data_IF_034193709637
#
_entry.id   IF_034193709637
#
_cell.length_a   1.000
_cell.length_b   1.000
_cell.length_c   1.000
_cell.angle_alpha   90.00
_cell.angle_beta   90.00
_cell.angle_gamma   90.00
#
_symmetry.space_group_name_H-M   'P 1'
#
loop_
_entity.id
_entity.type
_entity.pdbx_description
1 polymer ?
2 non-polymer ?
3 non-polymer ?
4 water ?
#
# COMPACT_ATOMS: atom_id res chain seq x y z
N UNK A 31 8.37 13.91 -8.21
CA UNK A 31 7.94 15.03 -9.04
C UNK A 31 7.26 14.48 -10.28
N UNK A 32 7.65 13.27 -10.68
CA UNK A 32 6.94 12.55 -11.74
C UNK A 32 5.69 11.89 -11.19
N UNK A 33 4.61 11.98 -11.96
CA UNK A 33 3.36 11.33 -11.62
C UNK A 33 3.33 9.87 -12.03
N UNK A 34 4.47 9.31 -12.45
CA UNK A 34 4.54 7.95 -12.96
C UNK A 34 4.76 6.98 -11.82
N UNK A 35 3.86 6.01 -11.68
CA UNK A 35 3.88 5.07 -10.56
C UNK A 35 4.83 3.92 -10.81
N UNK A 36 5.54 3.53 -9.78
CA UNK A 36 6.51 2.44 -9.84
C UNK A 36 6.21 1.53 -8.66
N UNK A 37 6.04 0.24 -8.90
CA UNK A 37 5.65 -0.71 -7.85
C UNK A 37 6.73 -1.76 -7.68
N UNK A 38 7.32 -1.83 -6.49
CA UNK A 38 8.35 -2.81 -6.14
C UNK A 38 7.85 -3.64 -4.98
N UNK A 39 7.73 -4.95 -5.18
CA UNK A 39 7.33 -5.84 -4.10
C UNK A 39 8.52 -6.06 -3.19
N UNK A 40 8.26 -6.16 -1.89
CA UNK A 40 9.27 -6.56 -0.92
C UNK A 40 8.80 -7.87 -0.33
N UNK A 41 9.50 -8.96 -0.64
CA UNK A 41 9.05 -10.30 -0.26
C UNK A 41 10.06 -10.94 0.66
N UNK A 42 9.56 -11.74 1.59
CA UNK A 42 10.43 -12.48 2.49
C UNK A 42 9.66 -12.96 3.69
N UNK A 43 10.26 -13.90 4.40
CA UNK A 43 9.61 -14.50 5.56
C UNK A 43 9.40 -13.46 6.66
N UNK A 44 8.38 -13.70 7.48
CA UNK A 44 8.15 -12.92 8.69
C UNK A 44 9.40 -12.90 9.56
N UNK A 45 9.73 -11.73 10.07
CA UNK A 45 10.85 -11.58 10.97
C UNK A 45 12.21 -11.36 10.32
N UNK A 46 12.30 -11.30 8.99
CA UNK A 46 13.63 -11.17 8.40
C UNK A 46 14.14 -9.74 8.38
N UNK A 47 13.30 -8.76 8.68
CA UNK A 47 13.68 -7.37 8.64
C UNK A 47 13.12 -6.55 7.50
N UNK A 48 12.03 -6.99 6.86
CA UNK A 48 11.43 -6.22 5.78
C UNK A 48 11.02 -4.83 6.24
N UNK A 49 10.30 -4.73 7.37
CA UNK A 49 9.80 -3.40 7.76
C UNK A 49 10.96 -2.48 8.13
N UNK A 50 11.97 -3.04 8.78
CA UNK A 50 13.16 -2.26 9.12
C UNK A 50 13.90 -1.79 7.88
N UNK A 51 14.07 -2.69 6.91
CA UNK A 51 14.72 -2.31 5.65
C UNK A 51 13.94 -1.23 4.94
N UNK A 52 12.63 -1.43 4.79
CA UNK A 52 11.81 -0.46 4.09
C UNK A 52 11.86 0.89 4.79
N UNK A 53 11.78 0.89 6.12
CA UNK A 53 11.80 2.14 6.85
C UNK A 53 13.09 2.90 6.58
N UNK A 54 14.23 2.20 6.60
CA UNK A 54 15.50 2.86 6.35
C UNK A 54 15.56 3.40 4.92
N UNK A 55 15.05 2.63 3.95
CA UNK A 55 15.07 3.05 2.55
C UNK A 55 14.13 4.23 2.26
N UNK A 56 13.06 4.38 3.01
CA UNK A 56 12.09 5.45 2.75
C UNK A 56 12.24 6.64 3.65
N UNK A 57 12.75 6.47 4.85
CA UNK A 57 12.80 7.54 5.83
C UNK A 57 14.22 7.92 6.26
N UNK A 58 15.26 7.27 5.71
CA UNK A 58 16.64 7.59 6.05
C UNK A 58 16.86 7.61 7.56
N UNK A 59 16.17 6.72 8.25
CA UNK A 59 16.40 6.52 9.67
C UNK A 59 16.06 5.07 9.99
N UNK A 60 16.56 4.60 11.13
CA UNK A 60 16.35 3.23 11.53
C UNK A 60 14.98 3.09 12.18
N UNK A 61 14.30 1.96 11.93
CA UNK A 61 13.00 1.68 12.53
C UNK A 61 13.21 1.27 13.99
N UNK A 62 12.84 2.17 14.91
CA UNK A 62 13.13 2.01 16.32
C UNK A 62 12.24 1.02 17.05
N UNK A 63 10.95 0.98 16.71
CA UNK A 63 9.99 0.14 17.42
C UNK A 63 9.23 -0.73 16.41
N UNK A 64 9.88 -1.76 15.88
CA UNK A 64 9.21 -2.61 14.88
C UNK A 64 8.11 -3.43 15.51
N UNK A 65 6.93 -3.40 14.90
CA UNK A 65 5.79 -4.19 15.33
C UNK A 65 5.44 -5.21 14.25
N UNK A 66 4.68 -6.23 14.65
CA UNK A 66 4.23 -7.23 13.70
C UNK A 66 3.34 -6.58 12.65
N UNK A 67 3.73 -6.71 11.38
CA UNK A 67 3.04 -6.02 10.29
C UNK A 67 1.78 -6.80 9.90
N UNK A 68 0.61 -6.15 9.97
CA UNK A 68 -0.66 -6.80 9.64
C UNK A 68 -1.05 -6.41 8.21
N UNK A 69 -1.30 -7.40 7.36
CA UNK A 69 -1.73 -7.12 5.99
C UNK A 69 -0.61 -6.49 5.16
N UNK A 70 -1.01 -5.85 4.06
CA UNK A 70 -0.07 -5.23 3.14
C UNK A 70 0.26 -3.79 3.57
N UNK A 71 1.55 -3.51 3.75
CA UNK A 71 2.04 -2.18 4.10
C UNK A 71 2.78 -1.58 2.90
N UNK A 72 2.54 -0.32 2.60
CA UNK A 72 3.17 0.35 1.46
C UNK A 72 3.89 1.60 1.97
N UNK A 73 5.15 1.79 1.54
CA UNK A 73 5.90 3.01 1.85
C UNK A 73 6.54 3.49 0.56
N UNK A 74 6.93 4.76 0.54
CA UNK A 74 7.38 5.37 -0.71
C UNK A 74 8.83 5.80 -0.59
N UNK A 75 9.65 5.40 -1.55
CA UNK A 75 11.01 5.91 -1.65
C UNK A 75 11.06 6.91 -2.79
N UNK A 76 11.46 8.14 -2.48
CA UNK A 76 11.64 9.15 -3.50
C UNK A 76 12.99 8.90 -4.15
N UNK A 77 12.97 8.52 -5.43
CA UNK A 77 14.19 8.11 -6.13
C UNK A 77 14.49 9.06 -7.28
N UNK A 78 15.73 9.56 -7.31
CA UNK A 78 16.20 10.41 -8.41
C UNK A 78 16.83 9.50 -9.45
N UNK A 79 16.10 9.24 -10.52
CA UNK A 79 16.62 8.49 -11.65
C UNK A 79 17.75 9.25 -12.32
N UNK A 80 18.83 8.55 -12.63
CA UNK A 80 20.03 9.16 -13.23
C UNK A 80 20.40 10.44 -12.50
N UNK A 81 20.52 10.34 -11.17
CA UNK A 81 20.83 11.52 -10.38
C UNK A 81 22.17 12.13 -10.82
N UNK A 82 22.23 13.46 -10.82
CA UNK A 82 23.46 14.16 -11.13
C UNK A 82 23.75 14.33 -12.61
N UNK A 83 22.90 13.78 -13.48
CA UNK A 83 23.01 13.91 -14.92
C UNK A 83 21.91 14.84 -15.43
N UNK A 84 22.03 15.35 -16.65
CA UNK A 84 20.96 16.22 -17.18
C UNK A 84 19.62 15.50 -17.36
N UNK A 85 19.59 14.18 -17.45
CA UNK A 85 18.36 13.41 -17.55
C UNK A 85 17.76 13.06 -16.17
N UNK A 86 18.15 13.77 -15.11
CA UNK A 86 17.64 13.46 -13.79
C UNK A 86 16.13 13.65 -13.68
N UNK A 87 15.44 12.62 -13.19
CA UNK A 87 13.99 12.67 -13.06
C UNK A 87 13.60 11.91 -11.80
N UNK A 88 12.69 12.51 -11.03
CA UNK A 88 12.31 11.96 -9.74
C UNK A 88 11.11 11.05 -9.89
N UNK A 89 11.16 9.90 -9.23
CA UNK A 89 10.08 8.94 -9.24
C UNK A 89 9.70 8.60 -7.81
N UNK A 90 8.42 8.33 -7.61
CA UNK A 90 7.93 7.77 -6.35
C UNK A 90 7.90 6.26 -6.49
N UNK A 91 8.78 5.57 -5.80
CA UNK A 91 8.83 4.11 -5.86
C UNK A 91 8.10 3.55 -4.65
N UNK A 92 6.99 2.86 -4.92
CA UNK A 92 6.18 2.22 -3.88
C UNK A 92 6.82 0.90 -3.48
N UNK A 93 7.11 0.72 -2.20
CA UNK A 93 7.63 -0.54 -1.67
C UNK A 93 6.46 -1.26 -1.00
N UNK A 94 6.02 -2.38 -1.61
CA UNK A 94 4.84 -3.12 -1.19
C UNK A 94 5.29 -4.32 -0.37
N UNK A 95 5.04 -4.27 0.91
CA UNK A 95 5.37 -5.34 1.85
C UNK A 95 4.06 -6.09 2.04
N UNK A 96 3.83 -7.12 1.20
CA UNK A 96 2.54 -7.78 1.13
C UNK A 96 2.37 -8.76 2.29
N UNK A 97 3.47 -9.37 2.74
CA UNK A 97 3.41 -10.24 3.90
C UNK A 97 2.91 -11.64 3.58
N UNK A 98 2.69 -12.39 4.66
CA UNK A 98 2.20 -13.75 4.55
C UNK A 98 3.31 -14.78 4.72
N UNK A 99 2.97 -16.01 4.41
CA UNK A 99 3.88 -17.14 4.58
C UNK A 99 3.85 -18.03 3.35
N UNK A 100 5.02 -18.56 2.97
CA UNK A 100 5.08 -19.48 1.84
C UNK A 100 4.34 -20.78 2.13
N UNK A 101 3.99 -21.03 3.39
CA UNK A 101 3.22 -22.19 3.76
C UNK A 101 1.72 -21.98 3.79
N UNK A 102 1.24 -20.79 3.44
CA UNK A 102 -0.20 -20.52 3.50
C UNK A 102 -0.99 -21.50 2.62
N UNK A 103 -2.27 -21.65 2.95
CA UNK A 103 -3.14 -22.51 2.17
C UNK A 103 -3.39 -21.90 0.80
N UNK A 104 -3.83 -22.77 -0.13
CA UNK A 104 -4.04 -22.36 -1.51
C UNK A 104 -4.97 -21.16 -1.62
N UNK A 105 -6.02 -21.13 -0.80
CA UNK A 105 -6.95 -20.01 -0.87
C UNK A 105 -6.29 -18.71 -0.41
N UNK A 106 -5.39 -18.79 0.57
CA UNK A 106 -4.69 -17.60 1.03
C UNK A 106 -3.77 -17.05 -0.06
N UNK A 107 -3.01 -17.94 -0.72
CA UNK A 107 -2.10 -17.52 -1.77
C UNK A 107 -2.87 -16.97 -2.97
N UNK A 108 -4.08 -17.46 -3.19
CA UNK A 108 -4.86 -16.99 -4.32
C UNK A 108 -5.36 -15.57 -4.09
N UNK A 109 -5.75 -15.24 -2.85
CA UNK A 109 -6.13 -13.86 -2.56
C UNK A 109 -4.91 -12.95 -2.51
N UNK A 110 -3.79 -13.47 -2.00
CA UNK A 110 -2.55 -12.69 -1.99
C UNK A 110 -2.07 -12.39 -3.39
N UNK A 111 -2.35 -13.28 -4.33
CA UNK A 111 -1.83 -13.15 -5.70
C UNK A 111 -2.30 -11.86 -6.37
N UNK A 112 -3.48 -11.34 -6.00
CA UNK A 112 -3.91 -10.11 -6.65
C UNK A 112 -3.01 -8.94 -6.28
N UNK A 113 -2.23 -9.06 -5.20
CA UNK A 113 -1.28 -8.00 -4.87
C UNK A 113 -0.04 -8.04 -5.76
N UNK A 114 0.14 -9.11 -6.55
CA UNK A 114 1.35 -9.28 -7.32
C UNK A 114 1.21 -8.84 -8.78
N UNK A 115 0.22 -8.01 -9.09
CA UNK A 115 0.03 -7.56 -10.47
C UNK A 115 0.67 -6.19 -10.69
N UNK A 116 1.04 -5.96 -11.95
CA UNK A 116 1.63 -4.68 -12.37
C UNK A 116 2.93 -4.40 -11.61
N UNK A 117 3.70 -5.44 -11.35
CA UNK A 117 4.92 -5.35 -10.55
C UNK A 117 6.09 -4.94 -11.45
N UNK A 118 6.87 -3.94 -11.03
CA UNK A 118 8.00 -3.49 -11.82
C UNK A 118 9.35 -3.93 -11.28
N UNK A 119 9.40 -4.39 -10.04
CA UNK A 119 10.63 -4.91 -9.50
C UNK A 119 10.31 -5.67 -8.23
N UNK A 120 11.25 -6.51 -7.81
CA UNK A 120 11.07 -7.32 -6.63
C UNK A 120 12.35 -7.28 -5.80
N UNK A 121 12.20 -6.99 -4.52
CA UNK A 121 13.27 -7.12 -3.54
C UNK A 121 12.99 -8.36 -2.72
N UNK A 122 13.92 -9.30 -2.75
CA UNK A 122 13.82 -10.55 -2.00
C UNK A 122 14.68 -10.42 -0.75
N UNK A 123 14.06 -10.50 0.42
CA UNK A 123 14.73 -10.22 1.69
C UNK A 123 14.88 -11.51 2.47
N UNK A 124 16.10 -11.79 2.94
CA UNK A 124 16.34 -12.93 3.80
C UNK A 124 17.22 -12.52 4.96
N UNK A 125 17.09 -13.28 6.05
CA UNK A 125 17.85 -13.07 7.27
C UNK A 125 19.10 -13.95 7.24
N UNK A 126 20.28 -13.31 7.23
CA UNK A 126 21.54 -14.03 7.02
C UNK A 126 21.84 -15.01 8.14
N UNK A 127 21.21 -14.88 9.30
CA UNK A 127 21.37 -15.84 10.38
C UNK A 127 20.39 -17.00 10.28
N UNK A 128 19.49 -16.99 9.31
CA UNK A 128 18.42 -17.99 9.20
C UNK A 128 18.42 -18.55 7.78
N UNK A 129 19.07 -19.70 7.59
CA UNK A 129 19.21 -20.26 6.26
C UNK A 129 17.87 -20.64 5.64
N UNK A 130 16.89 -21.02 6.45
CA UNK A 130 15.57 -21.33 5.92
C UNK A 130 14.96 -20.13 5.21
N UNK A 131 15.21 -18.92 5.71
CA UNK A 131 14.59 -17.75 5.10
C UNK A 131 15.18 -17.49 3.72
N UNK A 132 16.44 -17.91 3.49
CA UNK A 132 17.02 -17.81 2.15
C UNK A 132 16.43 -18.87 1.22
N UNK A 133 16.30 -20.09 1.70
CA UNK A 133 15.68 -21.15 0.92
C UNK A 133 14.25 -20.77 0.52
N UNK A 134 13.52 -20.12 1.42
CA UNK A 134 12.14 -19.77 1.12
C UNK A 134 12.02 -18.71 0.03
N UNK A 135 13.10 -17.98 -0.28
CA UNK A 135 13.05 -17.02 -1.38
C UNK A 135 12.74 -17.69 -2.71
N UNK A 136 13.12 -18.97 -2.87
CA UNK A 136 12.73 -19.68 -4.08
C UNK A 136 11.21 -19.84 -4.16
N UNK A 137 10.57 -20.10 -3.02
CA UNK A 137 9.12 -20.20 -2.99
C UNK A 137 8.48 -18.83 -3.20
N UNK A 138 8.99 -17.80 -2.54
CA UNK A 138 8.40 -16.47 -2.73
C UNK A 138 8.45 -16.07 -4.20
N UNK A 139 9.60 -16.28 -4.86
CA UNK A 139 9.72 -15.85 -6.25
C UNK A 139 8.77 -16.63 -7.15
N UNK A 140 8.59 -17.92 -6.88
CA UNK A 140 7.64 -18.71 -7.67
C UNK A 140 6.21 -18.22 -7.50
N UNK A 141 5.85 -17.75 -6.30
CA UNK A 141 4.49 -17.26 -6.09
C UNK A 141 4.17 -16.10 -7.02
N UNK A 142 5.15 -15.24 -7.26
CA UNK A 142 4.95 -14.05 -8.09
C UNK A 142 5.16 -14.36 -9.55
N UNK A 143 6.30 -14.97 -9.84
CA UNK A 143 6.74 -15.22 -11.20
C UNK A 143 5.96 -16.37 -11.84
N UNK A 144 4.90 -16.84 -11.16
CA UNK A 144 3.91 -17.76 -11.71
C UNK A 144 2.49 -17.22 -11.57
N UNK A 145 2.32 -15.97 -11.12
CA UNK A 145 1.02 -15.32 -11.03
C UNK A 145 1.19 -13.80 -11.21
N UNK A 164 14.68 -18.96 -14.12
CA UNK A 164 14.84 -17.56 -13.73
C UNK A 164 15.57 -16.79 -14.82
N UNK A 165 16.07 -17.52 -15.83
CA UNK A 165 16.76 -16.88 -16.94
C UNK A 165 15.81 -16.07 -17.82
N UNK A 166 14.54 -16.47 -17.90
CA UNK A 166 13.56 -15.80 -18.74
C UNK A 166 12.85 -14.65 -18.06
N UNK A 167 13.03 -14.47 -16.75
CA UNK A 167 12.31 -13.44 -16.02
C UNK A 167 12.81 -12.06 -16.44
N UNK A 168 11.87 -11.17 -16.75
CA UNK A 168 12.19 -9.81 -17.16
C UNK A 168 12.04 -8.79 -16.06
N UNK A 169 11.40 -9.14 -14.94
CA UNK A 169 11.23 -8.21 -13.82
C UNK A 169 12.53 -8.13 -13.02
N UNK A 170 13.13 -6.94 -12.89
CA UNK A 170 14.38 -6.80 -12.12
C UNK A 170 14.25 -7.28 -10.69
N UNK A 171 15.24 -8.05 -10.23
CA UNK A 171 15.24 -8.61 -8.88
C UNK A 171 16.48 -8.14 -8.11
N UNK A 172 16.32 -7.93 -6.82
CA UNK A 172 17.41 -7.57 -5.93
C UNK A 172 17.29 -8.43 -4.69
N UNK A 173 18.37 -9.11 -4.30
CA UNK A 173 18.38 -9.93 -3.09
C UNK A 173 19.07 -9.14 -1.99
N UNK A 174 18.40 -8.98 -0.85
CA UNK A 174 18.96 -8.25 0.29
C UNK A 174 19.00 -9.18 1.51
N UNK A 175 20.21 -9.37 2.05
CA UNK A 175 20.41 -10.14 3.26
C UNK A 175 20.55 -9.19 4.44
N UNK A 176 19.82 -9.48 5.51
CA UNK A 176 19.80 -8.65 6.69
C UNK A 176 20.57 -9.30 7.84
N UNK A 177 20.74 -8.52 8.91
CA UNK A 177 21.38 -8.98 10.14
C UNK A 177 22.82 -9.36 9.89
N UNK A 178 23.47 -8.67 8.96
CA UNK A 178 24.91 -8.87 8.75
C UNK A 178 25.70 -8.65 10.03
N UNK A 179 25.26 -7.72 10.88
CA UNK A 179 25.93 -7.47 12.15
C UNK A 179 25.90 -8.70 13.05
N UNK A 180 24.90 -9.56 12.91
CA UNK A 180 24.80 -10.75 13.74
C UNK A 180 25.68 -11.89 13.25
N UNK A 181 26.30 -11.76 12.08
CA UNK A 181 27.18 -12.80 11.59
C UNK A 181 28.55 -12.59 12.20
N UNK A 182 29.06 -13.64 12.85
CA UNK A 182 30.41 -13.58 13.39
C UNK A 182 31.38 -13.15 12.30
N UNK A 183 32.33 -12.29 12.67
CA UNK A 183 33.31 -11.81 11.72
C UNK A 183 34.10 -12.97 11.09
N UNK A 184 34.32 -14.04 11.86
CA UNK A 184 34.98 -15.22 11.33
C UNK A 184 34.23 -15.80 10.13
N UNK A 185 32.90 -15.83 10.19
CA UNK A 185 32.08 -16.56 9.24
C UNK A 185 31.52 -15.69 8.12
N UNK A 186 31.83 -14.39 8.13
CA UNK A 186 31.22 -13.49 7.16
C UNK A 186 31.59 -13.90 5.73
N UNK A 187 32.86 -14.24 5.52
CA UNK A 187 33.28 -14.63 4.18
C UNK A 187 32.48 -15.83 3.68
N UNK A 188 32.28 -16.82 4.54
CA UNK A 188 31.56 -18.03 4.17
C UNK A 188 30.10 -17.73 3.88
N UNK A 189 29.45 -16.92 4.71
CA UNK A 189 28.06 -16.58 4.47
C UNK A 189 27.91 -15.88 3.13
N UNK A 190 28.84 -14.97 2.82
CA UNK A 190 28.70 -14.13 1.64
C UNK A 190 28.98 -14.91 0.35
N UNK A 191 29.86 -15.91 0.41
CA UNK A 191 30.02 -16.80 -0.74
C UNK A 191 28.67 -17.47 -1.05
N UNK A 192 28.00 -17.96 -0.01
CA UNK A 192 26.74 -18.65 -0.20
C UNK A 192 25.66 -17.71 -0.76
N UNK A 193 25.57 -16.50 -0.21
CA UNK A 193 24.54 -15.59 -0.72
C UNK A 193 24.84 -15.15 -2.14
N UNK A 194 26.13 -15.10 -2.53
CA UNK A 194 26.48 -14.79 -3.91
C UNK A 194 25.92 -15.83 -4.88
N UNK A 195 26.05 -17.12 -4.54
CA UNK A 195 25.45 -18.16 -5.37
C UNK A 195 23.93 -18.06 -5.36
N UNK A 196 23.34 -17.79 -4.19
CA UNK A 196 21.90 -17.57 -4.13
C UNK A 196 21.47 -16.45 -5.08
N UNK A 197 22.14 -15.30 -5.00
CA UNK A 197 21.77 -14.17 -5.85
C UNK A 197 21.94 -14.50 -7.32
N UNK A 198 22.98 -15.28 -7.67
CA UNK A 198 23.20 -15.66 -9.06
C UNK A 198 22.05 -16.50 -9.59
N UNK A 199 21.50 -17.41 -8.76
CA UNK A 199 20.35 -18.20 -9.16
C UNK A 199 19.19 -17.32 -9.62
N UNK A 200 19.02 -16.17 -8.99
CA UNK A 200 17.92 -15.27 -9.34
C UNK A 200 18.31 -14.26 -10.42
N UNK A 201 19.54 -14.34 -10.94
CA UNK A 201 20.08 -13.31 -11.83
C UNK A 201 19.88 -11.94 -11.21
N UNK A 202 20.34 -11.79 -9.96
CA UNK A 202 20.06 -10.60 -9.17
C UNK A 202 21.35 -10.07 -8.54
N UNK A 203 21.43 -8.75 -8.42
CA UNK A 203 22.45 -8.16 -7.57
C UNK A 203 22.09 -8.42 -6.12
N UNK A 204 23.09 -8.33 -5.24
CA UNK A 204 22.84 -8.59 -3.84
C UNK A 204 23.40 -7.46 -2.99
N UNK A 205 22.69 -7.16 -1.92
CA UNK A 205 23.16 -6.26 -0.87
C UNK A 205 23.00 -6.99 0.45
N UNK A 206 24.01 -6.91 1.30
CA UNK A 206 23.97 -7.48 2.64
C UNK A 206 24.22 -6.35 3.62
N UNK A 207 23.39 -6.26 4.65
CA UNK A 207 23.52 -5.09 5.53
C UNK A 207 22.93 -5.37 6.90
N UNK A 208 23.15 -4.41 7.78
CA UNK A 208 22.53 -4.32 9.09
C UNK A 208 21.48 -3.22 9.00
N UNK A 209 20.19 -3.59 9.01
CA UNK A 209 19.10 -2.61 8.87
C UNK A 209 18.99 -1.67 10.05
N UNK A 210 19.66 -1.96 11.16
CA UNK A 210 19.65 -1.09 12.32
C UNK A 210 20.86 -0.18 12.35
N UNK A 211 21.64 -0.16 11.27
CA UNK A 211 22.75 0.77 11.16
C UNK A 211 22.44 1.75 10.04
N UNK A 212 22.16 3.02 10.34
CA UNK A 212 21.72 3.94 9.28
C UNK A 212 22.79 4.21 8.26
N UNK A 213 24.07 4.01 8.60
CA UNK A 213 25.13 4.19 7.61
C UNK A 213 25.05 3.17 6.49
N UNK A 214 24.26 2.10 6.66
CA UNK A 214 24.10 1.07 5.62
C UNK A 214 23.69 1.68 4.29
N UNK A 215 22.97 2.80 4.30
CA UNK A 215 22.53 3.41 3.06
C UNK A 215 23.26 4.73 2.77
N UNK A 216 24.44 4.92 3.38
CA UNK A 216 25.22 6.13 3.16
C UNK A 216 25.40 6.42 1.67
N UNK A 217 25.16 7.68 1.28
CA UNK A 217 25.31 8.08 -0.11
C UNK A 217 26.72 7.79 -0.60
N UNK A 218 26.83 7.27 -1.82
CA UNK A 218 28.13 6.96 -2.37
C UNK A 218 28.69 5.63 -1.92
N UNK A 219 28.14 5.01 -0.89
CA UNK A 219 28.61 3.69 -0.48
C UNK A 219 28.29 2.65 -1.55
N UNK A 220 28.97 1.51 -1.43
CA UNK A 220 28.69 0.39 -2.32
C UNK A 220 27.21 0.00 -2.27
N UNK A 221 26.62 -0.04 -1.06
CA UNK A 221 25.21 -0.40 -0.92
C UNK A 221 24.32 0.59 -1.66
N UNK A 222 24.60 1.89 -1.48
CA UNK A 222 23.74 2.91 -2.08
C UNK A 222 23.82 2.86 -3.60
N UNK A 223 25.01 2.59 -4.14
CA UNK A 223 25.18 2.53 -5.59
C UNK A 223 24.40 1.36 -6.17
N UNK A 224 24.50 0.19 -5.53
CA UNK A 224 23.76 -0.97 -6.01
C UNK A 224 22.26 -0.74 -5.91
N UNK A 225 21.83 -0.08 -4.84
CA UNK A 225 20.40 0.19 -4.68
C UNK A 225 19.91 1.12 -5.77
N UNK A 226 20.68 2.18 -6.08
CA UNK A 226 20.29 3.11 -7.15
C UNK A 226 20.29 2.43 -8.51
N UNK A 227 21.28 1.57 -8.76
CA UNK A 227 21.34 0.79 -9.99
C UNK A 227 20.09 -0.08 -10.15
N UNK A 228 19.66 -0.73 -9.08
CA UNK A 228 18.44 -1.53 -9.14
C UNK A 228 17.24 -0.67 -9.46
N UNK A 229 17.05 0.43 -8.70
CA UNK A 229 15.89 1.27 -8.97
C UNK A 229 15.95 1.88 -10.37
N UNK A 230 17.15 2.21 -10.86
CA UNK A 230 17.24 2.72 -12.23
C UNK A 230 16.79 1.67 -13.24
N UNK A 231 17.19 0.41 -13.03
CA UNK A 231 16.76 -0.66 -13.94
C UNK A 231 15.25 -0.88 -13.85
N UNK A 232 14.68 -0.79 -12.65
CA UNK A 232 13.23 -0.91 -12.50
C UNK A 232 12.53 0.16 -13.35
N UNK A 233 12.99 1.40 -13.23
CA UNK A 233 12.41 2.50 -13.98
C UNK A 233 12.65 2.34 -15.47
N UNK A 234 13.87 1.93 -15.85
CA UNK A 234 14.20 1.81 -17.27
C UNK A 234 13.38 0.72 -17.94
N UNK A 235 13.22 -0.44 -17.28
CA UNK A 235 12.47 -1.53 -17.91
C UNK A 235 11.00 -1.21 -18.05
N UNK A 236 10.47 -0.29 -17.24
CA UNK A 236 9.06 0.10 -17.28
C UNK A 236 8.82 1.24 -18.25
N UNK A 237 9.71 2.23 -18.26
CA UNK A 237 9.44 3.49 -18.97
C UNK A 237 10.34 3.72 -20.18
N UNK A 238 11.62 3.38 -20.11
CA UNK A 238 12.57 3.61 -21.19
C UNK A 238 12.99 2.32 -21.90
N UNK A 239 12.07 1.35 -22.04
CA UNK A 239 12.44 0.07 -22.66
C UNK A 239 11.76 -0.11 -24.02
N UNK B 35 -4.87 -0.51 -13.42
CA UNK B 35 -4.46 0.00 -12.12
C UNK B 35 -5.35 1.16 -11.66
N UNK B 36 -5.81 1.11 -10.43
CA UNK B 36 -6.72 2.10 -9.86
C UNK B 36 -6.37 2.33 -8.41
N UNK B 37 -6.17 3.61 -8.03
CA UNK B 37 -5.76 3.98 -6.68
C UNK B 37 -6.86 4.84 -6.05
N UNK B 38 -7.45 4.35 -4.97
CA UNK B 38 -8.49 5.09 -4.24
C UNK B 38 -8.00 5.32 -2.83
N UNK B 39 -7.89 6.60 -2.44
CA UNK B 39 -7.52 6.92 -1.07
C UNK B 39 -8.69 6.72 -0.13
N UNK B 40 -8.42 6.21 1.07
CA UNK B 40 -9.41 6.10 2.13
C UNK B 40 -8.92 7.01 3.25
N UNK B 41 -9.66 8.09 3.49
CA UNK B 41 -9.27 9.14 4.42
C UNK B 41 -10.27 9.27 5.55
N UNK B 42 -9.76 9.59 6.74
CA UNK B 42 -10.62 9.85 7.87
C UNK B 42 -9.83 9.75 9.16
N UNK B 43 -10.44 10.24 10.23
CA UNK B 43 -9.78 10.20 11.53
C UNK B 43 -9.58 8.78 12.00
N UNK B 44 -8.54 8.59 12.81
CA UNK B 44 -8.32 7.33 13.51
C UNK B 44 -9.56 6.94 14.31
N UNK B 45 -9.93 5.67 14.22
CA UNK B 45 -11.06 5.16 14.96
C UNK B 45 -12.42 5.30 14.32
N UNK B 46 -12.52 5.84 13.09
CA UNK B 46 -13.87 6.00 12.52
C UNK B 46 -14.38 4.73 11.86
N UNK B 47 -13.54 3.71 11.69
CA UNK B 47 -13.92 2.49 11.01
C UNK B 47 -13.34 2.29 9.61
N UNK B 48 -12.26 2.99 9.26
CA UNK B 48 -11.67 2.83 7.94
C UNK B 48 -11.24 1.38 7.69
N UNK B 49 -10.52 0.79 8.65
CA UNK B 49 -10.01 -0.56 8.37
C UNK B 49 -11.17 -1.53 8.25
N UNK B 50 -12.19 -1.34 9.09
CA UNK B 50 -13.37 -2.19 9.01
C UNK B 50 -14.10 -2.00 7.69
N UNK B 51 -14.22 -0.75 7.23
CA UNK B 51 -14.85 -0.49 5.94
C UNK B 51 -14.07 -1.15 4.81
N UNK B 52 -12.75 -0.95 4.78
CA UNK B 52 -11.93 -1.52 3.71
C UNK B 52 -12.07 -3.04 3.70
N UNK B 53 -12.03 -3.66 4.87
CA UNK B 53 -12.13 -5.10 4.92
C UNK B 53 -13.44 -5.58 4.31
N UNK B 54 -14.54 -4.90 4.65
CA UNK B 54 -15.83 -5.26 4.09
C UNK B 54 -15.85 -5.06 2.58
N UNK B 55 -15.24 -3.97 2.11
CA UNK B 55 -15.23 -3.65 0.67
C UNK B 55 -14.35 -4.60 -0.14
N UNK B 56 -13.33 -5.21 0.47
CA UNK B 56 -12.45 -6.09 -0.29
C UNK B 56 -12.75 -7.58 -0.10
N UNK B 57 -13.33 -7.96 1.04
CA UNK B 57 -13.55 -9.35 1.41
C UNK B 57 -15.01 -9.71 1.67
N UNK B 58 -15.95 -8.77 1.58
CA UNK B 58 -17.37 -9.06 1.85
C UNK B 58 -17.56 -9.74 3.20
N UNK B 59 -16.77 -9.37 4.18
CA UNK B 59 -16.94 -9.91 5.51
C UNK B 59 -16.45 -8.88 6.51
N UNK B 60 -16.88 -9.02 7.75
CA UNK B 60 -16.61 -8.04 8.79
C UNK B 60 -15.22 -8.25 9.36
N UNK B 61 -14.52 -7.14 9.64
CA UNK B 61 -13.20 -7.20 10.26
C UNK B 61 -13.38 -7.50 11.75
N UNK B 62 -12.99 -8.70 12.17
CA UNK B 62 -13.27 -9.15 13.52
C UNK B 62 -12.37 -8.61 14.61
N UNK B 63 -11.08 -8.47 14.33
CA UNK B 63 -10.10 -8.05 15.33
C UNK B 63 -9.32 -6.87 14.79
N UNK B 64 -9.94 -5.69 14.75
CA UNK B 64 -9.25 -4.50 14.21
C UNK B 64 -8.16 -4.07 15.17
N UNK B 65 -6.96 -3.90 14.65
CA UNK B 65 -5.84 -3.41 15.42
C UNK B 65 -5.48 -2.01 14.94
N UNK B 66 -4.76 -1.27 15.78
CA UNK B 66 -4.37 0.08 15.42
C UNK B 66 -3.47 0.04 14.20
N UNK B 67 -3.89 0.72 13.14
CA UNK B 67 -3.21 0.64 11.84
C UNK B 67 -1.95 1.50 11.86
N UNK B 68 -0.80 0.89 11.60
CA UNK B 68 0.50 1.56 11.57
C UNK B 68 0.90 1.84 10.13
N UNK B 69 1.20 3.10 9.83
CA UNK B 69 1.64 3.42 8.47
C UNK B 69 0.49 3.29 7.46
N UNK B 70 0.87 3.22 6.19
CA UNK B 70 -0.08 3.10 5.10
C UNK B 70 -0.40 1.63 4.86
N UNK B 71 -1.68 1.29 4.95
CA UNK B 71 -2.13 -0.06 4.70
C UNK B 71 -2.90 -0.08 3.39
N UNK B 72 -2.65 -1.09 2.56
CA UNK B 72 -3.31 -1.16 1.25
C UNK B 72 -4.01 -2.52 1.16
N UNK B 73 -5.28 -2.50 0.73
CA UNK B 73 -6.02 -3.72 0.43
C UNK B 73 -6.60 -3.54 -0.96
N UNK B 74 -6.91 -4.66 -1.60
CA UNK B 74 -7.34 -4.64 -2.99
C UNK B 74 -8.77 -5.14 -3.10
N UNK B 75 -9.57 -4.39 -3.82
CA UNK B 75 -10.92 -4.82 -4.12
C UNK B 75 -10.92 -5.38 -5.54
N UNK B 76 -11.27 -6.66 -5.66
CA UNK B 76 -11.42 -7.28 -6.97
C UNK B 76 -12.79 -6.84 -7.44
N UNK B 77 -12.85 -5.88 -8.37
CA UNK B 77 -14.08 -5.16 -8.67
C UNK B 77 -14.60 -5.52 -10.04
N UNK B 78 -15.88 -5.85 -10.11
CA UNK B 78 -16.54 -6.13 -11.37
C UNK B 78 -17.07 -4.81 -11.92
N UNK B 79 -16.36 -4.25 -12.89
CA UNK B 79 -16.84 -3.10 -13.64
C UNK B 79 -18.07 -3.52 -14.46
N UNK B 80 -19.11 -2.68 -14.46
CA UNK B 80 -20.39 -3.01 -15.09
C UNK B 80 -20.85 -4.42 -14.70
N UNK B 81 -20.91 -4.64 -13.39
CA UNK B 81 -21.25 -5.97 -12.87
C UNK B 81 -22.60 -6.45 -13.38
N UNK B 82 -22.68 -7.75 -13.66
CA UNK B 82 -23.92 -8.37 -14.09
C UNK B 82 -24.25 -8.21 -15.57
N UNK B 83 -23.44 -7.49 -16.33
CA UNK B 83 -23.68 -7.31 -17.75
C UNK B 83 -22.66 -8.10 -18.57
N UNK B 84 -22.94 -8.35 -19.86
CA UNK B 84 -21.96 -9.05 -20.68
C UNK B 84 -20.65 -8.29 -20.85
N UNK B 85 -20.65 -6.98 -20.61
CA UNK B 85 -19.40 -6.23 -20.67
C UNK B 85 -18.69 -6.16 -19.32
N UNK B 86 -19.04 -7.04 -18.39
CA UNK B 86 -18.39 -7.07 -17.08
C UNK B 86 -16.89 -7.37 -17.23
N UNK B 87 -16.08 -6.59 -16.52
CA UNK B 87 -14.63 -6.70 -16.60
C UNK B 87 -14.06 -6.49 -15.20
N UNK B 88 -12.98 -7.22 -14.88
CA UNK B 88 -12.39 -7.16 -13.55
C UNK B 88 -11.32 -6.08 -13.49
N UNK B 89 -11.37 -5.27 -12.42
CA UNK B 89 -10.31 -4.31 -12.11
C UNK B 89 -9.88 -4.55 -10.68
N UNK B 90 -8.57 -4.40 -10.44
CA UNK B 90 -8.02 -4.43 -9.10
C UNK B 90 -8.02 -3.00 -8.57
N UNK B 91 -8.85 -2.71 -7.58
CA UNK B 91 -8.89 -1.36 -7.05
C UNK B 91 -8.10 -1.31 -5.76
N UNK B 92 -7.03 -0.52 -5.75
CA UNK B 92 -6.22 -0.38 -4.55
C UNK B 92 -6.87 0.62 -3.59
N UNK B 93 -7.16 0.17 -2.38
CA UNK B 93 -7.72 1.05 -1.35
C UNK B 93 -6.58 1.41 -0.41
N UNK B 94 -6.16 2.68 -0.46
CA UNK B 94 -4.98 3.14 0.31
C UNK B 94 -5.46 3.82 1.58
N UNK B 95 -5.20 3.18 2.71
CA UNK B 95 -5.52 3.72 4.02
C UNK B 95 -4.22 4.32 4.59
N UNK B 96 -3.98 5.60 4.30
CA UNK B 96 -2.69 6.23 4.58
C UNK B 96 -2.53 6.58 6.05
N UNK B 97 -3.61 6.91 6.74
CA UNK B 97 -3.53 7.17 8.16
C UNK B 97 -3.07 8.57 8.55
N UNK B 98 -2.83 8.73 9.84
CA UNK B 98 -2.38 10.01 10.37
C UNK B 98 -3.51 10.79 11.00
N UNK B 99 -3.18 12.04 11.33
CA UNK B 99 -4.10 12.95 12.00
C UNK B 99 -3.99 14.33 11.39
N UNK B 100 -5.13 15.02 11.26
CA UNK B 100 -5.12 16.40 10.78
C UNK B 100 -4.53 17.35 11.81
N UNK B 101 -4.34 16.90 13.04
CA UNK B 101 -3.68 17.73 14.04
C UNK B 101 -2.18 17.58 14.09
N UNK B 102 -1.62 16.75 13.22
CA UNK B 102 -0.18 16.54 13.16
C UNK B 102 0.54 17.83 12.80
N UNK B 103 1.83 17.86 13.12
CA UNK B 103 2.66 18.99 12.75
C UNK B 103 2.88 19.03 11.25
N UNK B 104 3.25 20.21 10.76
CA UNK B 104 3.42 20.43 9.33
C UNK B 104 4.41 19.45 8.70
N UNK B 105 5.48 19.12 9.42
CA UNK B 105 6.49 18.23 8.86
C UNK B 105 5.94 16.82 8.68
N UNK B 106 5.07 16.39 9.60
CA UNK B 106 4.44 15.07 9.46
C UNK B 106 3.54 15.04 8.23
N UNK B 107 2.76 16.09 8.02
CA UNK B 107 1.85 16.15 6.88
C UNK B 107 2.60 16.21 5.56
N UNK B 108 3.80 16.79 5.55
CA UNK B 108 4.55 16.86 4.29
C UNK B 108 5.03 15.48 3.86
N UNK B 109 5.40 14.63 4.82
CA UNK B 109 5.81 13.27 4.47
C UNK B 109 4.61 12.44 4.01
N UNK B 110 3.44 12.68 4.61
CA UNK B 110 2.22 12.01 4.17
C UNK B 110 1.84 12.41 2.75
N UNK B 111 2.17 13.63 2.34
CA UNK B 111 1.73 14.16 1.05
C UNK B 111 2.22 13.31 -0.13
N UNK B 112 3.38 12.66 -0.01
CA UNK B 112 3.87 11.87 -1.13
C UNK B 112 2.96 10.68 -1.42
N UNK B 113 2.10 10.27 -0.48
CA UNK B 113 1.13 9.20 -0.70
C UNK B 113 -0.10 9.62 -1.49
N UNK B 114 -0.30 10.92 -1.69
CA UNK B 114 -1.52 11.45 -2.26
C UNK B 114 -1.40 11.74 -3.75
N UNK B 115 -0.43 11.14 -4.43
CA UNK B 115 -0.26 11.38 -5.86
C UNK B 115 -0.90 10.26 -6.68
N UNK B 116 -1.30 10.62 -7.90
CA UNK B 116 -1.87 9.67 -8.86
C UNK B 116 -3.17 9.05 -8.35
N UNK B 117 -3.97 9.84 -7.65
CA UNK B 117 -5.17 9.35 -6.98
C UNK B 117 -6.33 9.36 -7.97
N UNK B 118 -7.07 8.25 -8.06
CA UNK B 118 -8.19 8.16 -8.98
C UNK B 118 -9.55 8.25 -8.31
N UNK B 119 -9.62 8.11 -6.99
CA UNK B 119 -10.87 8.34 -6.27
C UNK B 119 -10.57 8.51 -4.81
N UNK B 120 -11.51 9.09 -4.09
CA UNK B 120 -11.31 9.31 -2.65
C UNK B 120 -12.58 8.92 -1.92
N UNK B 121 -12.44 8.10 -0.87
CA UNK B 121 -13.52 7.80 0.04
C UNK B 121 -13.23 8.53 1.34
N UNK B 122 -14.16 9.40 1.73
CA UNK B 122 -14.07 10.18 2.96
C UNK B 122 -14.92 9.52 4.03
N UNK B 123 -14.29 9.07 5.11
CA UNK B 123 -14.95 8.24 6.11
C UNK B 123 -15.10 9.03 7.39
N UNK B 124 -16.32 9.06 7.92
CA UNK B 124 -16.55 9.68 9.22
C UNK B 124 -17.46 8.75 10.05
N UNK B 125 -17.34 8.93 11.37
CA UNK B 125 -18.09 8.19 12.36
C UNK B 125 -19.33 9.03 12.71
N UNK B 126 -20.51 8.50 12.39
CA UNK B 126 -21.75 9.28 12.55
C UNK B 126 -22.01 9.67 14.00
N UNK B 127 -21.38 9.00 14.97
CA UNK B 127 -21.50 9.39 16.36
C UNK B 127 -20.50 10.46 16.78
N UNK B 128 -19.59 10.87 15.91
CA UNK B 128 -18.51 11.80 16.27
C UNK B 128 -18.52 12.96 15.27
N UNK B 129 -19.15 14.06 15.64
CA UNK B 129 -19.27 15.19 14.73
C UNK B 129 -17.90 15.75 14.36
N UNK B 130 -16.94 15.63 15.27
CA UNK B 130 -15.59 16.07 15.00
C UNK B 130 -15.01 15.37 13.77
N UNK B 131 -15.33 14.08 13.60
CA UNK B 131 -14.73 13.32 12.51
C UNK B 131 -15.30 13.74 11.15
N UNK B 132 -16.55 14.20 11.08
CA UNK B 132 -17.02 14.70 9.80
C UNK B 132 -16.48 16.10 9.51
N UNK B 133 -16.40 16.95 10.54
CA UNK B 133 -15.76 18.25 10.35
C UNK B 133 -14.34 18.07 9.84
N UNK B 134 -13.62 17.08 10.36
CA UNK B 134 -12.24 16.88 9.97
C UNK B 134 -12.11 16.38 8.53
N UNK B 135 -13.20 15.92 7.91
CA UNK B 135 -13.13 15.57 6.50
C UNK B 135 -12.77 16.79 5.65
N UNK B 136 -13.17 18.00 6.07
CA UNK B 136 -12.75 19.20 5.33
C UNK B 136 -11.24 19.38 5.41
N UNK B 137 -10.62 19.07 6.54
CA UNK B 137 -9.17 19.14 6.62
C UNK B 137 -8.53 18.03 5.81
N UNK B 138 -9.06 16.81 5.89
CA UNK B 138 -8.49 15.71 5.12
C UNK B 138 -8.51 16.01 3.63
N UNK B 139 -9.64 16.48 3.12
CA UNK B 139 -9.76 16.71 1.68
C UNK B 139 -8.84 17.85 1.23
N UNK B 140 -8.70 18.89 2.04
CA UNK B 140 -7.77 19.96 1.71
C UNK B 140 -6.32 19.49 1.68
N UNK B 141 -5.95 18.54 2.56
CA UNK B 141 -4.59 18.01 2.55
C UNK B 141 -4.27 17.38 1.20
N UNK B 142 -5.25 16.72 0.59
CA UNK B 142 -5.06 16.03 -0.68
C UNK B 142 -5.25 16.98 -1.84
N UNK B 143 -6.39 17.67 -1.89
CA UNK B 143 -6.70 18.54 -3.01
C UNK B 143 -6.01 19.90 -2.94
N UNK B 144 -5.15 20.15 -1.95
CA UNK B 144 -4.27 21.33 -1.98
C UNK B 144 -2.82 21.04 -1.64
N UNK B 145 -2.44 19.78 -1.43
CA UNK B 145 -1.05 19.37 -1.20
C UNK B 145 -0.85 17.93 -1.67
N UNK B 164 -14.75 23.10 -4.22
CA UNK B 164 -14.84 21.70 -4.63
C UNK B 164 -15.58 21.52 -5.94
N UNK B 165 -16.11 22.62 -6.47
CA UNK B 165 -16.82 22.55 -7.75
C UNK B 165 -15.89 22.19 -8.90
N UNK B 166 -14.60 22.53 -8.79
CA UNK B 166 -13.61 22.24 -9.83
C UNK B 166 -12.99 20.85 -9.70
N UNK B 167 -13.22 20.15 -8.59
CA UNK B 167 -12.58 18.86 -8.39
C UNK B 167 -13.18 17.81 -9.33
N UNK B 168 -12.30 17.12 -10.06
CA UNK B 168 -12.71 16.08 -10.99
C UNK B 168 -12.51 14.67 -10.44
N UNK B 169 -11.80 14.52 -9.32
CA UNK B 169 -11.57 13.22 -8.72
C UNK B 169 -12.85 12.75 -8.04
N UNK B 170 -13.41 11.61 -8.43
CA UNK B 170 -14.66 11.15 -7.81
C UNK B 170 -14.51 10.96 -6.31
N UNK B 171 -15.50 11.45 -5.56
CA UNK B 171 -15.50 11.40 -4.10
C UNK B 171 -16.73 10.66 -3.62
N UNK B 172 -16.55 9.91 -2.54
CA UNK B 172 -17.64 9.19 -1.88
C UNK B 172 -17.52 9.46 -0.37
N UNK B 173 -18.61 9.90 0.25
CA UNK B 173 -18.65 10.12 1.69
C UNK B 173 -19.35 8.93 2.34
N UNK B 174 -18.68 8.31 3.31
CA UNK B 174 -19.24 7.16 4.01
C UNK B 174 -19.31 7.48 5.49
N UNK B 175 -20.51 7.37 6.07
CA UNK B 175 -20.70 7.51 7.50
C UNK B 175 -20.83 6.13 8.13
N UNK B 176 -20.03 5.89 9.16
CA UNK B 176 -20.02 4.60 9.83
C UNK B 176 -20.79 4.68 11.14
N UNK B 177 -21.01 3.51 11.73
CA UNK B 177 -21.69 3.37 13.01
C UNK B 177 -23.14 3.86 12.96
N UNK B 178 -23.77 3.72 11.79
CA UNK B 178 -25.19 4.02 11.66
C UNK B 178 -26.02 3.24 12.68
N UNK B 179 -25.59 2.03 13.02
CA UNK B 179 -26.31 1.24 14.01
C UNK B 179 -26.38 1.95 15.35
N UNK B 180 -25.39 2.76 15.66
CA UNK B 180 -25.31 3.44 16.96
C UNK B 180 -26.16 4.70 17.03
N UNK B 181 -26.76 5.13 15.94
CA UNK B 181 -27.59 6.33 15.96
C UNK B 181 -29.01 5.88 16.30
N UNK B 182 -29.47 6.32 17.47
CA UNK B 182 -30.84 6.06 17.88
C UNK B 182 -31.83 6.59 16.85
N UNK B 183 -32.96 5.90 16.71
CA UNK B 183 -34.01 6.39 15.81
C UNK B 183 -34.40 7.81 16.14
N UNK B 184 -34.34 8.20 17.42
CA UNK B 184 -34.63 9.57 17.84
C UNK B 184 -33.76 10.59 17.12
N UNK B 185 -32.47 10.29 16.94
CA UNK B 185 -31.50 11.26 16.42
C UNK B 185 -31.20 11.06 14.94
N UNK B 186 -31.81 10.07 14.30
CA UNK B 186 -31.41 9.76 12.93
C UNK B 186 -31.69 10.92 11.99
N UNK B 187 -32.85 11.57 12.13
CA UNK B 187 -33.21 12.64 11.20
C UNK B 187 -32.21 13.79 11.28
N UNK B 188 -31.84 14.19 12.50
CA UNK B 188 -30.90 15.29 12.66
C UNK B 188 -29.51 14.93 12.15
N UNK B 189 -29.06 13.71 12.46
CA UNK B 189 -27.74 13.26 12.04
C UNK B 189 -27.64 13.24 10.51
N UNK B 190 -28.66 12.70 9.85
CA UNK B 190 -28.59 12.51 8.41
C UNK B 190 -28.80 13.80 7.62
N UNK B 191 -29.60 14.73 8.14
CA UNK B 191 -29.72 16.03 7.49
C UNK B 191 -28.35 16.69 7.36
N UNK B 192 -27.55 16.62 8.43
CA UNK B 192 -26.22 17.23 8.41
C UNK B 192 -25.31 16.54 7.39
N UNK B 193 -25.31 15.22 7.35
CA UNK B 193 -24.42 14.52 6.44
C UNK B 193 -24.77 14.80 4.99
N UNK B 194 -26.05 15.06 4.71
CA UNK B 194 -26.44 15.47 3.36
C UNK B 194 -25.75 16.78 2.99
N UNK B 195 -25.73 17.76 3.91
CA UNK B 195 -24.99 18.99 3.63
C UNK B 195 -23.53 18.69 3.39
N UNK B 196 -22.98 17.78 4.19
CA UNK B 196 -21.60 17.36 4.02
C UNK B 196 -21.37 16.82 2.62
N UNK B 197 -22.22 15.89 2.17
CA UNK B 197 -22.01 15.28 0.86
C UNK B 197 -22.16 16.30 -0.26
N UNK B 198 -23.10 17.24 -0.12
CA UNK B 198 -23.28 18.25 -1.16
C UNK B 198 -22.06 19.15 -1.26
N UNK B 199 -21.47 19.53 -0.12
CA UNK B 199 -20.26 20.35 -0.15
C UNK B 199 -19.16 19.70 -0.97
N UNK B 200 -19.04 18.38 -0.90
CA UNK B 200 -18.00 17.69 -1.65
C UNK B 200 -18.47 17.27 -3.04
N UNK B 201 -19.72 17.57 -3.41
CA UNK B 201 -20.31 17.05 -4.64
C UNK B 201 -20.12 15.54 -4.70
N UNK B 202 -20.55 14.87 -3.64
CA UNK B 202 -20.28 13.46 -3.49
C UNK B 202 -21.56 12.72 -3.14
N UNK B 203 -21.65 11.49 -3.61
CA UNK B 203 -22.68 10.61 -3.10
C UNK B 203 -22.33 10.20 -1.67
N UNK B 204 -23.33 9.78 -0.91
CA UNK B 204 -23.13 9.39 0.48
C UNK B 204 -23.74 8.03 0.75
N UNK B 205 -23.07 7.26 1.59
CA UNK B 205 -23.59 6.01 2.13
C UNK B 205 -23.41 6.03 3.63
N UNK B 206 -24.41 5.60 4.37
CA UNK B 206 -24.31 5.48 5.82
C UNK B 206 -24.58 4.03 6.17
N UNK B 207 -23.72 3.42 6.98
CA UNK B 207 -23.85 1.99 7.19
C UNK B 207 -23.18 1.60 8.51
N UNK B 208 -23.39 0.33 8.84
CA UNK B 208 -22.76 -0.37 9.95
C UNK B 208 -21.71 -1.32 9.35
N UNK B 209 -20.43 -0.96 9.51
CA UNK B 209 -19.34 -1.77 8.95
C UNK B 209 -19.20 -3.13 9.61
N UNK B 210 -19.84 -3.35 10.75
CA UNK B 210 -19.80 -4.64 11.44
C UNK B 210 -21.04 -5.49 11.17
N UNK B 211 -21.87 -5.10 10.22
CA UNK B 211 -23.02 -5.88 9.77
C UNK B 211 -22.79 -6.32 8.33
N UNK B 212 -22.58 -7.61 8.06
CA UNK B 212 -22.28 -8.02 6.67
C UNK B 212 -23.40 -7.71 5.68
N UNK B 213 -24.63 -7.51 6.16
CA UNK B 213 -25.71 -7.07 5.26
C UNK B 213 -25.53 -5.66 4.75
N UNK B 214 -24.61 -4.87 5.32
CA UNK B 214 -24.43 -3.50 4.88
C UNK B 214 -24.10 -3.41 3.40
N UNK B 215 -23.34 -4.38 2.88
CA UNK B 215 -22.93 -4.35 1.48
C UNK B 215 -23.37 -5.60 0.74
N UNK B 216 -24.36 -6.32 1.26
CA UNK B 216 -24.87 -7.50 0.58
C UNK B 216 -25.18 -7.18 -0.88
N UNK B 217 -24.82 -8.11 -1.76
CA UNK B 217 -25.07 -7.92 -3.17
C UNK B 217 -26.53 -7.61 -3.42
N UNK B 218 -26.77 -6.66 -4.32
CA UNK B 218 -28.11 -6.22 -4.65
C UNK B 218 -28.69 -5.18 -3.72
N UNK B 219 -28.09 -4.98 -2.53
CA UNK B 219 -28.58 -3.94 -1.64
C UNK B 219 -28.39 -2.57 -2.26
N UNK B 220 -29.12 -1.59 -1.74
CA UNK B 220 -28.94 -0.22 -2.18
C UNK B 220 -27.50 0.25 -1.96
N UNK B 221 -26.91 -0.09 -0.82
CA UNK B 221 -25.53 0.30 -0.54
C UNK B 221 -24.57 -0.30 -1.58
N UNK B 222 -24.74 -1.59 -1.89
CA UNK B 222 -23.84 -2.23 -2.84
C UNK B 222 -23.95 -1.60 -4.22
N UNK B 223 -25.15 -1.19 -4.60
CA UNK B 223 -25.34 -0.55 -5.90
C UNK B 223 -24.61 0.79 -5.96
N UNK B 224 -24.76 1.61 -4.91
CA UNK B 224 -24.06 2.88 -4.89
C UNK B 224 -22.54 2.68 -4.87
N UNK B 225 -22.07 1.65 -4.16
CA UNK B 225 -20.63 1.40 -4.13
C UNK B 225 -20.12 1.04 -5.51
N UNK B 226 -20.87 0.20 -6.23
CA UNK B 226 -20.44 -0.18 -7.58
C UNK B 226 -20.46 1.01 -8.53
N UNK B 227 -21.47 1.88 -8.40
CA UNK B 227 -21.53 3.09 -9.22
C UNK B 227 -20.31 3.98 -8.98
N UNK B 228 -19.93 4.18 -7.72
CA UNK B 228 -18.75 4.97 -7.43
C UNK B 228 -17.49 4.36 -8.06
N UNK B 229 -17.25 3.07 -7.82
CA UNK B 229 -16.03 2.45 -8.34
C UNK B 229 -16.04 2.43 -9.87
N UNK B 230 -17.22 2.24 -10.48
CA UNK B 230 -17.27 2.31 -11.94
C UNK B 230 -16.93 3.71 -12.43
N UNK B 231 -17.42 4.74 -11.72
CA UNK B 231 -17.06 6.11 -12.08
C UNK B 231 -15.57 6.35 -11.92
N UNK B 232 -14.95 5.80 -10.88
CA UNK B 232 -13.51 5.92 -10.72
C UNK B 232 -12.79 5.34 -11.93
N UNK B 233 -13.17 4.14 -12.33
CA UNK B 233 -12.54 3.48 -13.48
C UNK B 233 -12.78 4.27 -14.75
N UNK B 234 -14.00 4.76 -14.93
CA UNK B 234 -14.34 5.48 -16.15
C UNK B 234 -13.56 6.78 -16.27
N UNK B 235 -13.47 7.54 -15.18
CA UNK B 235 -12.71 8.79 -15.21
C UNK B 235 -11.23 8.56 -15.37
N UNK B 236 -10.74 7.36 -15.07
CA UNK B 236 -9.32 7.06 -15.21
C UNK B 236 -8.98 6.62 -16.62
N UNK B 237 -9.82 5.78 -17.22
CA UNK B 237 -9.53 5.11 -18.49
C UNK B 237 -10.42 5.54 -19.63
N UNK B 238 -11.72 5.68 -19.40
CA UNK B 238 -12.66 5.99 -20.47
C UNK B 238 -13.15 7.44 -20.38
#
# INVERSE_FOLDING_TARGET
MSYYHHHHHHDYDIPTTENLYFQGAMDPEFASLDRVKVLVLGDSGVGKSSLVHLLCHNQVLGNPSWTVGCSVDIRVHDYKEGTPEEKTYYIELWDVGGSVGSASSVKSTRAVFYNSVNGIILVHDLTNKKSSQNLYRWSLEVLNRDAVPTGVLVTNGDYDREQFADNQIPLLVIGTKLDQIHETKRHEVLIRTAFLAEDFNAEEINLDCTNPRSSAAGSSNAVKLSRFFDKVIEKRYFFREGNQI
MSYYHHHHHHDYDIPTTENLYFQGAMDPEFASLDRVKVLVLGDSGVGKSSLVHLLCHNQVLGNPSWTVGCSVDIRVHDYKEGTPEEKTYYIELWDVGGSVGSASSVKSTRAVFYNSVNGIILVHDLTNKKSSQNLYRWSLEVLNRDAVPTGVLVTNGDYDREQFADNQIPLLVIGTKLDQIHETKRHEVLIRTAFLAEDFNAEEINLDCTNPRSSAAGSSNAVKLSRFFDKVIEKRYFFREGNQI
#
